data_IF_215896305327
#
_entry.id   IF_215896305327
#
_cell.length_a   1.000
_cell.length_b   1.000
_cell.length_c   1.000
_cell.angle_alpha   90.00
_cell.angle_beta   90.00
_cell.angle_gamma   90.00
#
_symmetry.space_group_name_H-M   'P 1'
#
loop_
_entity.id
_entity.type
_entity.pdbx_description
1 polymer ?
#
# COMPACT_ATOMS: atom_id res chain seq x y z
N UNK A 1 -1.49 25.78 16.03
CA UNK A 1 -0.29 25.29 15.21
C UNK A 1 -0.46 24.61 13.93
N UNK A 2 0.02 25.51 13.19
CA UNK A 2 0.09 24.72 11.26
C UNK A 2 1.30 24.27 11.65
N UNK A 3 1.54 23.21 10.68
CA UNK A 3 2.75 22.27 10.63
C UNK A 3 3.28 22.30 9.32
N UNK A 4 4.09 23.25 8.53
CA UNK A 4 4.67 23.46 7.41
C UNK A 4 5.30 22.08 6.91
N UNK A 5 5.09 21.38 5.81
CA UNK A 5 5.53 20.49 5.28
C UNK A 5 6.66 20.77 3.91
N UNK A 6 6.53 21.67 3.93
CA UNK A 6 7.77 22.17 2.50
C UNK A 6 8.87 21.62 2.65
N UNK A 7 9.77 21.95 4.00
CA UNK A 7 10.81 21.65 4.66
C UNK A 7 11.14 20.44 4.89
N UNK A 8 10.04 19.32 5.36
CA UNK A 8 10.16 17.84 5.41
C UNK A 8 9.72 17.45 3.94
N UNK A 9 9.41 18.10 2.59
CA UNK A 9 9.58 17.29 1.22
C UNK A 9 10.49 17.76 0.48
N UNK A 10 11.31 19.19 1.03
CA UNK A 10 12.85 19.37 0.29
C UNK A 10 13.96 18.50 0.91
N UNK A 11 13.78 18.17 2.17
CA UNK A 11 14.38 16.78 3.08
C UNK A 11 14.82 15.32 2.51
N UNK A 12 13.74 15.46 1.84
CA UNK A 12 13.07 14.01 1.54
C UNK A 12 13.55 14.09 0.24
N UNK A 13 13.64 14.85 -0.75
CA UNK A 13 13.78 14.77 -2.04
C UNK A 13 15.30 14.79 -2.08
N UNK A 14 16.13 15.35 -1.18
CA UNK A 14 17.94 15.52 -0.94
C UNK A 14 17.97 14.06 -0.48
N UNK A 15 17.14 13.46 0.48
CA UNK A 15 17.46 12.07 0.94
C UNK A 15 17.24 11.01 -0.22
N UNK A 16 15.70 11.03 -0.85
CA UNK A 16 15.85 9.96 -2.32
C UNK A 16 16.57 10.00 -3.48
N UNK A 17 17.24 11.19 -3.18
CA UNK A 17 18.51 11.57 -4.40
C UNK A 17 19.78 10.92 -4.16
N UNK A 18 20.04 11.16 -2.78
CA UNK A 18 21.08 10.55 -2.09
C UNK A 18 21.21 9.21 -2.12
N UNK A 19 20.19 8.33 -2.47
CA UNK A 19 19.26 6.54 -2.99
C UNK A 19 19.93 6.63 -3.99
N UNK A 20 19.66 7.11 -4.75
CA UNK A 20 20.09 6.65 -6.60
C UNK A 20 21.09 6.63 -6.79
N UNK A 21 20.94 5.61 -7.85
CA UNK A 21 22.24 4.87 -8.19
C UNK A 21 22.00 4.88 -9.83
N UNK A 22 22.73 5.87 -10.40
CA UNK A 22 22.47 6.21 -11.65
C UNK A 22 23.00 5.12 -12.86
N UNK A 23 23.80 4.23 -12.44
CA UNK A 23 24.28 3.10 -13.17
C UNK A 23 22.98 2.03 -13.70
N UNK A 24 22.16 2.16 -12.53
CA UNK A 24 21.56 1.36 -12.46
C UNK A 24 20.27 1.32 -12.84
N UNK A 25 20.12 3.09 -12.65
CA UNK A 25 18.57 3.09 -12.60
C UNK A 25 17.73 2.88 -11.47
N UNK A 26 18.54 2.68 -9.99
CA UNK A 26 17.28 2.07 -9.22
C UNK A 26 18.20 2.79 -7.57
N UNK A 27 17.32 2.07 -6.29
CA UNK A 27 17.83 2.67 -5.28
C UNK A 27 17.97 2.10 -4.01
N UNK A 28 19.20 2.08 -3.69
CA UNK A 28 19.16 1.49 -2.52
C UNK A 28 18.96 1.52 -1.17
N UNK A 29 18.87 1.07 0.04
CA UNK A 29 18.34 0.42 1.41
C UNK A 29 19.37 1.73 2.33
N UNK A 30 18.81 2.46 2.49
CA UNK A 30 20.19 3.73 3.83
C UNK A 30 21.11 3.33 2.88
N UNK A 31 22.42 2.93 3.56
CA UNK A 31 23.80 2.85 3.54
C UNK A 31 24.46 1.54 2.55
N UNK A 32 23.56 0.59 2.27
CA UNK A 32 24.05 -0.26 1.42
C UNK A 32 24.12 -0.15 0.23
N UNK A 33 25.55 -0.91 -0.41
CA UNK A 33 26.06 -0.36 -1.68
C UNK A 33 24.85 -1.02 -2.73
N UNK A 34 24.22 -1.98 -2.80
CA UNK A 34 23.63 -2.92 -3.70
C UNK A 34 22.09 -2.17 -3.98
N UNK A 35 21.92 -1.90 -5.29
CA UNK A 35 20.24 -1.60 -5.73
C UNK A 35 19.12 -2.32 -4.71
N UNK A 36 18.06 -2.30 -4.62
CA UNK A 36 16.76 -2.61 -3.81
C UNK A 36 15.89 -2.77 -4.26
N UNK A 37 15.09 -3.60 -5.01
CA UNK A 37 13.63 -3.98 -5.62
C UNK A 37 12.45 -3.03 -4.70
N UNK A 38 12.64 -3.53 -3.36
CA UNK A 38 11.95 -2.90 -1.90
C UNK A 38 12.02 -1.41 -1.89
N UNK A 39 13.09 -0.79 -1.91
CA UNK A 39 13.74 0.23 -1.72
C UNK A 39 13.28 1.56 -3.03
N UNK A 40 13.43 0.64 -4.32
CA UNK A 40 12.80 1.48 -5.10
C UNK A 40 11.39 1.72 -5.60
N UNK A 41 10.87 0.89 -4.81
CA UNK A 41 9.21 0.90 -5.15
C UNK A 41 8.47 1.23 -4.14
N UNK A 42 9.48 1.40 -2.90
CA UNK A 42 9.20 2.32 -1.38
C UNK A 42 9.57 3.78 -2.01
N UNK A 43 10.71 4.16 -2.63
CA UNK A 43 11.03 5.71 -2.92
C UNK A 43 9.82 6.68 -4.18
N UNK A 44 9.48 5.49 -5.20
CA UNK A 44 8.47 5.76 -6.13
C UNK A 44 6.88 5.99 -5.08
N UNK A 45 6.88 5.75 -3.64
CA UNK A 45 5.36 6.18 -3.22
C UNK A 45 5.76 7.28 -2.24
N UNK A 46 6.67 7.30 -2.12
CA UNK A 46 7.48 8.42 -1.13
C UNK A 46 7.53 10.03 -2.27
N UNK A 47 7.94 9.62 -3.39
CA UNK A 47 8.37 10.58 -4.03
C UNK A 47 6.85 11.43 -4.66
N UNK A 48 6.02 10.22 -4.86
CA UNK A 48 4.64 10.41 -5.43
C UNK A 48 3.98 11.07 -4.47
N UNK A 49 3.64 10.77 -2.91
CA UNK A 49 3.44 10.97 -1.66
C UNK A 49 3.27 12.54 -1.41
N UNK A 50 4.39 13.17 -2.20
CA UNK A 50 4.59 14.95 -1.68
C UNK A 50 5.04 15.43 -3.05
N UNK A 51 4.38 15.01 -4.05
CA UNK A 51 4.20 15.67 -5.49
C UNK A 51 5.83 15.89 -5.91
N UNK A 52 6.94 15.02 -5.74
CA UNK A 52 8.00 15.46 -6.34
C UNK A 52 8.67 14.35 -7.32
N UNK A 53 7.56 13.63 -7.55
CA UNK A 53 8.40 12.20 -8.74
C UNK A 53 9.19 13.47 -9.88
N UNK A 54 8.12 14.78 -10.64
CA UNK A 54 9.63 15.89 -11.47
C UNK A 54 10.34 16.39 -10.60
N UNK A 55 10.61 16.70 -9.63
CA UNK A 55 11.49 17.61 -9.05
C UNK A 55 12.69 16.92 -8.68
N UNK A 56 12.51 15.57 -8.27
CA UNK A 56 14.37 15.18 -8.40
C UNK A 56 15.08 14.73 -9.88
N UNK A 57 16.18 15.11 -9.59
CA UNK A 57 16.79 14.93 -11.12
C UNK A 57 17.36 13.35 -11.37
N UNK A 58 16.64 12.76 -11.33
CA UNK A 58 16.61 11.26 -11.75
C UNK A 58 16.33 10.88 -13.35
N UNK A 59 16.71 9.69 -13.78
CA UNK A 59 16.42 9.26 -15.03
C UNK A 59 15.08 8.02 -14.89
N UNK A 60 13.75 8.24 -15.54
CA UNK A 60 12.60 8.04 -15.51
C UNK A 60 13.17 6.67 -15.70
N UNK A 61 13.30 7.01 -17.32
CA UNK A 61 13.91 5.76 -17.99
C UNK A 61 13.83 4.50 -17.61
N UNK A 62 15.57 4.68 -16.79
CA UNK A 62 16.41 4.18 -16.69
C UNK A 62 15.29 3.48 -15.57
N UNK A 63 15.02 4.04 -14.26
CA UNK A 63 14.00 3.59 -13.01
C UNK A 63 13.41 2.77 -13.66
N UNK A 64 12.43 2.85 -14.46
CA UNK A 64 11.29 1.99 -15.30
C UNK A 64 11.79 0.62 -15.51
N UNK A 65 12.83 0.93 -16.28
CA UNK A 65 13.65 -0.55 -17.27
C UNK A 65 14.28 -1.29 -16.00
N UNK A 66 14.82 -0.85 -15.11
CA UNK A 66 15.26 -1.69 -13.50
C UNK A 66 14.01 -2.08 -12.83
N UNK A 67 13.04 -1.51 -12.72
CA UNK A 67 11.79 -2.52 -11.80
C UNK A 67 11.47 -3.26 -12.63
N UNK A 68 11.15 -2.59 -14.09
CA UNK A 68 10.67 -4.34 -14.79
C UNK A 68 11.80 -5.53 -15.22
N UNK A 69 13.52 -5.06 -15.35
CA UNK A 69 14.32 -6.60 -15.42
C UNK A 69 14.01 -7.06 -13.97
N UNK A 70 13.46 -6.63 -12.64
CA UNK A 70 13.01 -7.99 -11.82
C UNK A 70 12.11 -8.78 -11.78
N UNK A 71 11.65 -8.77 -13.09
CA UNK A 71 9.86 -9.68 -13.36
C UNK A 71 10.73 -10.60 -13.69
N UNK A 72 10.32 -12.00 -13.50
CA UNK A 72 11.55 -13.22 -14.08
C UNK A 72 10.94 -13.29 -15.02
N UNK A 73 11.58 -13.76 -15.95
CA UNK A 73 11.20 -14.27 -17.11
C UNK A 73 10.47 -15.28 -17.32
N UNK A 74 11.28 -16.49 -16.39
CA UNK A 74 10.21 -17.78 -16.33
C UNK A 74 8.59 -17.99 -15.85
N UNK A 75 8.13 -16.78 -14.71
CA UNK A 75 6.90 -17.23 -14.72
C UNK A 75 6.34 -16.39 -14.37
N UNK A 76 7.02 -14.68 -14.49
CA UNK A 76 6.44 -13.36 -14.34
C UNK A 76 6.02 -12.83 -12.99
N UNK A 77 6.65 -13.64 -12.41
CA UNK A 77 6.42 -13.15 -10.81
C UNK A 77 7.46 -11.87 -10.54
N UNK A 78 7.60 -11.20 -9.23
CA UNK A 78 8.47 -10.21 -8.62
C UNK A 78 8.81 -11.11 -7.31
N UNK A 79 10.04 -10.61 -6.80
CA UNK A 79 10.30 -11.54 -5.13
C UNK A 79 10.91 -10.33 -4.76
N UNK A 80 10.60 -10.20 -2.90
CA UNK A 80 11.66 -9.45 -2.11
C UNK A 80 11.83 -10.47 -1.78
N UNK A 81 13.48 -10.35 -1.28
CA UNK A 81 14.14 -11.53 -0.17
C UNK A 81 13.50 -11.44 1.02
N UNK A 82 13.63 -12.10 2.11
CA UNK A 82 14.70 -13.23 1.40
C UNK A 82 14.75 -14.78 0.00
N UNK A 83 15.65 -14.99 -0.50
CA UNK A 83 15.28 -16.05 -1.38
C UNK A 83 14.77 -17.38 -1.35
N UNK A 84 14.91 -18.17 0.05
CA UNK A 84 14.84 -19.01 0.58
C UNK A 84 13.07 -19.21 0.44
N UNK A 85 12.45 -18.28 0.80
CA UNK A 85 11.24 -18.14 0.75
C UNK A 85 10.94 -16.73 0.21
N UNK A 86 10.81 -16.09 -1.33
CA UNK A 86 10.50 -15.00 -1.26
C UNK A 86 8.90 -14.64 -1.31
N UNK A 87 9.05 -13.65 -0.97
CA UNK A 87 7.64 -12.77 -0.67
C UNK A 87 6.91 -12.34 -1.74
N UNK A 88 6.44 -13.26 -2.79
CA UNK A 88 6.13 -12.94 -3.95
C UNK A 88 4.69 -11.81 -4.58
N UNK A 89 3.77 -12.28 -3.45
CA UNK A 89 2.59 -11.60 -3.63
C UNK A 89 2.96 -10.55 -3.49
N UNK A 90 3.56 -9.45 -2.20
CA UNK A 90 3.26 -8.27 -1.80
C UNK A 90 4.90 -7.47 -2.63
N UNK A 91 5.72 -8.15 -3.51
CA UNK A 91 6.45 -7.91 -4.37
C UNK A 91 5.63 -6.95 -5.59
N UNK A 92 5.01 -8.29 -6.10
CA UNK A 92 4.11 -8.15 -7.76
C UNK A 92 3.14 -6.81 -7.41
N UNK A 93 2.28 -6.65 -6.27
CA UNK A 93 1.30 -5.83 -6.03
C UNK A 93 1.99 -4.51 -5.95
N UNK A 94 3.39 -4.35 -5.36
CA UNK A 94 4.18 -3.02 -5.61
C UNK A 94 4.80 -2.70 -6.48
N UNK A 95 4.89 -3.90 -7.43
CA UNK A 95 5.82 -3.51 -8.68
C UNK A 95 4.67 -2.84 -9.54
N UNK A 96 3.40 -3.52 -9.80
CA UNK A 96 2.49 -2.92 -10.44
C UNK A 96 1.73 -1.56 -10.71
N UNK A 97 2.13 -1.47 -8.62
CA UNK A 97 1.50 -0.02 -8.76
C UNK A 97 2.53 1.69 -8.78
N UNK A 98 4.11 0.91 -8.27
CA UNK A 98 4.52 1.72 -8.61
C UNK A 98 5.48 1.88 -10.10
N UNK A 99 5.24 1.02 -11.37
CA UNK A 99 5.30 1.27 -12.17
C UNK A 99 3.68 1.98 -12.67
N UNK A 100 2.90 1.75 -12.67
CA UNK A 100 1.80 2.94 -12.88
C UNK A 100 1.58 4.40 -12.46
N UNK A 101 2.70 4.81 -11.22
CA UNK A 101 2.31 5.68 -10.73
C UNK A 101 3.84 6.41 -11.81
N UNK A 102 4.48 5.28 -12.68
CA UNK A 102 5.50 6.09 -13.24
C UNK A 102 5.25 6.12 -14.81
N UNK A 103 3.97 5.94 -14.64
CA UNK A 103 2.99 5.63 -16.45
C UNK A 103 3.58 4.40 -17.08
N UNK A 104 3.76 3.02 -16.42
CA UNK A 104 4.61 1.97 -17.12
C UNK A 104 3.62 1.05 -17.30
N UNK A 105 3.89 -0.44 -16.92
CA UNK A 105 3.25 -1.40 -16.99
C UNK A 105 4.72 -2.63 -16.31
N UNK A 106 4.09 -3.20 -15.76
CA UNK A 106 4.51 -5.38 -15.78
C UNK A 106 4.48 -5.64 -17.36
N UNK A 107 5.69 -6.37 -17.60
CA UNK A 107 5.62 -6.88 -18.67
C UNK A 107 4.79 -8.03 -18.81
N UNK A 108 4.56 -9.48 -18.16
CA UNK A 108 3.91 -10.22 -18.09
C UNK A 108 2.96 -10.75 -16.90
N UNK A 109 2.04 -11.52 -17.22
CA UNK A 109 0.98 -11.97 -15.96
C UNK A 109 1.43 -13.22 -15.37
N UNK A 110 1.51 -12.99 -14.26
CA UNK A 110 2.23 -14.49 -13.35
C UNK A 110 1.49 -15.40 -13.51
N UNK A 111 2.08 -16.51 -13.74
CA UNK A 111 1.41 -17.79 -13.88
C UNK A 111 0.65 -18.79 -12.94
N UNK A 112 1.50 -18.43 -11.48
CA UNK A 112 0.73 -18.37 -10.43
C UNK A 112 -0.47 -17.99 -10.28
N UNK A 113 -0.45 -16.58 -11.17
CA UNK A 113 -2.36 -16.03 -11.09
C UNK A 113 -3.50 -17.03 -12.07
N UNK A 114 -3.23 -17.59 -12.90
CA UNK A 114 -3.95 -17.63 -14.08
C UNK A 114 -4.86 -18.95 -13.56
N UNK A 115 -4.25 -20.11 -12.53
CA UNK A 115 -5.34 -20.28 -12.07
C UNK A 115 -6.32 -20.27 -11.57
N UNK A 116 -6.59 -19.30 -10.68
CA UNK A 116 -7.65 -18.08 -10.25
C UNK A 116 -8.36 -16.85 -11.15
N UNK A 117 -8.14 -17.52 -12.89
CA UNK A 117 -8.76 -16.50 -14.03
C UNK A 117 -10.58 -17.08 -13.43
N UNK A 118 -11.18 -18.29 -13.28
CA UNK A 118 -12.25 -18.53 -13.36
C UNK A 118 -12.73 -18.66 -11.68
N UNK A 119 -13.97 -18.26 -11.90
CA UNK A 119 -14.39 -18.41 -10.09
C UNK A 119 -14.68 -19.86 -9.65
N UNK A 120 -14.47 -20.53 -10.19
CA UNK A 120 -13.88 -21.96 -9.56
C UNK A 120 -12.50 -22.29 -9.15
N UNK A 121 -11.52 -21.67 -10.06
CA UNK A 121 -10.27 -21.38 -9.73
C UNK A 121 -9.79 -20.28 -8.21
N UNK A 122 -10.88 -19.31 -8.32
CA UNK A 122 -10.12 -18.11 -7.14
C UNK A 122 -10.96 -18.77 -5.92
N UNK A 123 -12.34 -19.60 -6.12
CA UNK A 123 -12.66 -20.36 -4.76
C UNK A 123 -11.53 -21.10 -4.09
N UNK A 124 -11.15 -21.93 -5.29
CA UNK A 124 -9.92 -22.97 -4.90
C UNK A 124 -8.83 -22.70 -4.51
N UNK A 125 -8.31 -21.49 -5.22
CA UNK A 125 -6.82 -20.11 -4.23
C UNK A 125 -7.13 -19.84 -3.25
N UNK A 126 -8.73 -19.27 -2.48
CA UNK A 126 -9.04 -19.04 -1.27
C UNK A 126 -8.89 -20.04 0.16
N UNK A 127 -9.64 -21.48 -1.02
CA UNK A 127 -9.00 -22.55 0.60
C UNK A 127 -7.76 -22.78 0.57
N UNK A 128 -7.06 -23.07 -0.84
CA UNK A 128 -5.18 -23.01 -0.18
C UNK A 128 -4.62 -22.11 1.03
N UNK A 129 -5.54 -20.40 0.19
CA UNK A 129 -4.48 -19.71 0.84
C UNK A 129 -4.92 -19.94 2.15
N UNK A 130 -6.11 -19.65 2.51
CA UNK A 130 -6.70 -20.29 4.17
C UNK A 130 -6.06 -21.03 4.75
N UNK A 131 -6.28 -22.45 4.05
CA UNK A 131 -5.14 -23.51 4.85
C UNK A 131 -3.89 -23.66 5.39
N UNK A 132 -3.28 -22.65 4.19
CA UNK A 132 -1.81 -22.84 4.24
C UNK A 132 -1.24 -21.63 5.25
N UNK A 133 -2.37 -20.97 5.67
CA UNK A 133 -1.81 -19.44 6.67
C UNK A 133 -1.29 -18.38 6.18
N UNK A 134 -1.09 -18.28 4.49
CA UNK A 134 -0.48 -17.02 3.91
C UNK A 134 -0.89 -16.19 3.99
N UNK A 135 0.04 -14.93 4.33
CA UNK A 135 0.01 -13.61 4.46
C UNK A 135 -1.09 -12.73 3.63
N UNK A 136 -1.63 -12.03 4.22
CA UNK A 136 -2.70 -10.96 3.39
C UNK A 136 -1.99 -10.17 2.39
N UNK A 137 -0.73 -10.33 1.87
CA UNK A 137 -0.17 -10.06 0.55
C UNK A 137 -0.39 -10.64 -0.67
N UNK A 138 -0.99 -11.74 -0.32
CA UNK A 138 -0.91 -13.08 -1.71
C UNK A 138 -2.44 -12.64 -1.66
N UNK A 139 -3.08 -11.94 -1.11
CA UNK A 139 -4.80 -11.44 -1.77
C UNK A 139 -4.32 -10.13 -2.43
N UNK A 140 -3.45 -9.12 -1.92
CA UNK A 140 -2.86 -7.87 -2.70
C UNK A 140 -2.34 -7.99 -4.36
N UNK A 141 -1.52 -9.49 -4.20
CA UNK A 141 -1.15 -10.03 -5.54
C UNK A 141 -1.80 -10.34 -6.72
N UNK A 142 -3.66 -10.21 -5.87
CA UNK A 142 -4.80 -10.46 -6.72
C UNK A 142 -5.37 -9.26 -7.41
N UNK A 143 -5.23 -7.74 -6.33
CA UNK A 143 -5.76 -6.48 -7.01
C UNK A 143 -5.91 -6.12 -8.33
N UNK A 144 -4.81 -6.53 -9.12
CA UNK A 144 -4.43 -5.99 -10.53
C UNK A 144 -5.40 -6.92 -11.60
N UNK A 145 -5.13 -7.66 -11.08
CA UNK A 145 -6.34 -9.24 -11.94
C UNK A 145 -7.97 -8.58 -11.65
N UNK A 146 -8.41 -8.12 -9.90
CA UNK A 146 -9.53 -7.67 -9.99
C UNK A 146 -10.03 -6.26 -10.54
N UNK A 147 -9.36 -5.58 -10.52
CA UNK A 147 -9.82 -4.46 -11.74
C UNK A 147 -9.83 -4.18 -12.78
N UNK A 148 -8.94 -5.13 -13.41
CA UNK A 148 -8.92 -5.72 -14.59
C UNK A 148 -9.71 -7.10 -15.45
N UNK A 149 -10.56 -7.31 -14.43
CA UNK A 149 -10.87 -8.71 -14.59
C UNK A 149 -12.33 -8.09 -15.50
N UNK A 150 -12.98 -8.70 -16.59
CA UNK A 150 -13.89 -8.62 -17.52
C UNK A 150 -15.23 -9.03 -16.91
N UNK A 151 -15.06 -10.23 -16.13
CA UNK A 151 -16.71 -10.84 -15.84
C UNK A 151 -16.66 -10.20 -14.44
N UNK A 152 -17.97 -9.66 -13.94
CA UNK A 152 -18.55 -8.83 -12.86
C UNK A 152 -18.49 -10.08 -11.32
N UNK A 153 -19.31 -11.38 -12.28
CA UNK A 153 -19.35 -12.63 -11.09
C UNK A 153 -17.66 -13.15 -10.46
N UNK A 154 -17.12 -13.06 -11.39
CA UNK A 154 -15.78 -13.28 -10.49
C UNK A 154 -15.39 -12.23 -9.44
N UNK A 155 -15.45 -10.89 -9.91
CA UNK A 155 -15.37 -9.74 -9.13
C UNK A 155 -16.40 -9.73 -7.87
N UNK A 156 -17.44 -10.13 -7.86
CA UNK A 156 -18.18 -10.09 -6.68
C UNK A 156 -17.76 -11.36 -5.72
N UNK A 157 -17.52 -12.47 -6.36
CA UNK A 157 -17.02 -13.54 -5.94
C UNK A 157 -15.84 -13.51 -5.08
N UNK A 158 -14.83 -12.49 -5.50
CA UNK A 158 -13.99 -12.32 -4.60
C UNK A 158 -13.73 -11.16 -3.64
N UNK A 159 -15.29 -10.48 -3.50
CA UNK A 159 -15.80 -9.91 -2.38
C UNK A 159 -16.31 -10.51 -1.23
N UNK A 160 -17.22 -11.65 -1.74
CA UNK A 160 -17.96 -12.52 -1.17
C UNK A 160 -16.90 -13.63 -0.20
N UNK A 161 -15.40 -13.68 -1.04
CA UNK A 161 -14.56 -14.34 0.00
C UNK A 161 -13.88 -13.89 0.80
N UNK A 162 -13.75 -12.39 0.63
CA UNK A 162 -13.17 -11.56 1.59
C UNK A 162 -14.01 -11.65 2.47
N UNK A 163 -15.29 -10.99 2.28
CA UNK A 163 -16.03 -10.83 3.53
C UNK A 163 -16.47 -11.83 4.59
N UNK A 164 -16.57 -13.11 3.69
CA UNK A 164 -16.72 -14.56 4.85
C UNK A 164 -15.68 -14.56 5.59
N UNK A 165 -14.45 -13.74 5.80
CA UNK A 165 -13.23 -13.94 6.56
C UNK A 165 -13.17 -12.86 7.92
N UNK A 166 -14.17 -12.45 7.66
CA UNK A 166 -14.10 -10.82 8.49
C UNK A 166 -14.85 -11.52 9.77
N UNK A 167 -13.81 -10.90 11.02
CA UNK A 167 -14.51 -11.39 12.32
C UNK A 167 -16.07 -10.31 12.50
N UNK A 168 -16.85 -11.63 12.87
CA UNK A 168 -18.50 -10.51 12.76
C UNK A 168 -18.40 -10.36 13.86
N UNK A 169 -18.03 -10.07 15.04
CA UNK A 169 -17.77 -8.96 16.74
C UNK A 169 -17.13 -8.12 16.30
N UNK A 170 -15.90 -8.06 15.49
CA UNK A 170 -15.24 -6.93 16.03
C UNK A 170 -14.91 -6.28 14.17
N UNK A 171 -15.42 -6.51 13.41
CA UNK A 171 -14.99 -5.91 12.14
C UNK A 171 -13.83 -5.61 11.30
N UNK A 172 -12.96 -6.68 12.45
CA UNK A 172 -11.94 -6.43 11.91
C UNK A 172 -11.50 -7.95 11.03
N UNK A 173 -10.44 -7.74 9.81
CA UNK A 173 -9.79 -9.59 9.43
C UNK A 173 -8.92 -10.13 10.31
N UNK A 174 -9.17 -11.22 10.98
CA UNK A 174 -8.04 -11.44 11.82
C UNK A 174 -6.57 -11.94 11.27
N UNK A 175 -5.69 -12.14 12.35
CA UNK A 175 -4.66 -13.01 11.88
C UNK A 175 -4.28 -14.15 12.93
N UNK A 176 -3.33 -13.80 13.46
CA UNK A 176 -3.01 -15.01 14.73
C UNK A 176 -3.41 -14.42 15.87
N UNK A 177 -4.08 -12.92 16.04
CA UNK A 177 -4.75 -12.44 17.29
C UNK A 177 -5.88 -12.58 16.13
N UNK A 178 -7.22 -11.39 17.35
CA UNK A 178 -8.91 -11.52 16.70
C UNK A 178 -8.63 -10.36 16.44
N UNK A 179 -7.46 -9.39 15.94
CA UNK A 179 -7.36 -7.95 15.03
C UNK A 179 -6.31 -7.97 14.18
N UNK A 180 -5.82 -8.15 13.36
CA UNK A 180 -4.58 -7.75 12.60
C UNK A 180 -5.07 -6.42 11.48
N UNK A 181 -4.52 -5.21 12.33
CA UNK A 181 -4.38 -3.54 11.46
C UNK A 181 -3.99 -3.75 9.98
N UNK A 182 -3.16 -4.51 9.52
CA UNK A 182 -2.53 -4.58 8.51
C UNK A 182 -3.28 -5.08 7.37
N UNK A 183 -3.80 -6.74 8.03
CA UNK A 183 -4.97 -7.34 7.13
C UNK A 183 -6.11 -6.06 6.59
N UNK A 184 -6.58 -5.89 7.86
CA UNK A 184 -7.89 -5.10 8.10
C UNK A 184 -7.41 -3.91 7.06
N UNK A 185 -6.49 -2.75 7.20
CA UNK A 185 -6.33 -2.16 6.17
C UNK A 185 -5.97 -2.61 4.49
N UNK A 186 -5.84 -3.38 4.60
CA UNK A 186 -5.17 -3.60 3.17
C UNK A 186 -6.91 -4.36 2.25
N UNK A 187 -7.77 -4.88 3.30
CA UNK A 187 -8.64 -5.14 2.43
C UNK A 187 -10.28 -4.25 2.76
N UNK A 188 -9.75 -3.47 3.23
CA UNK A 188 -10.71 -2.54 3.47
C UNK A 188 -10.26 -1.42 2.21
N UNK A 189 -8.87 -0.99 1.94
CA UNK A 189 -8.13 -0.78 0.90
C UNK A 189 -8.85 -0.98 -0.52
N UNK A 190 -9.10 -2.61 -0.76
CA UNK A 190 -9.48 -2.85 -1.95
C UNK A 190 -10.78 -2.63 -2.10
N UNK A 191 -11.90 -2.99 -1.08
CA UNK A 191 -13.06 -2.36 -0.82
C UNK A 191 -13.45 -0.80 -1.32
N UNK A 192 -13.05 0.10 -0.71
CA UNK A 192 -12.65 1.67 -0.68
C UNK A 192 -12.32 2.20 -2.36
N UNK A 193 -10.94 1.06 -2.82
CA UNK A 193 -10.47 1.31 -4.46
C UNK A 193 -11.69 0.97 -5.65
N UNK A 194 -12.28 -0.09 -5.17
CA UNK A 194 -13.01 -0.46 -5.85
C UNK A 194 -14.65 0.18 -5.39
N UNK A 195 -14.47 1.46 -5.07
CA UNK A 195 -16.06 2.23 -4.35
C UNK A 195 -17.25 1.68 -3.89
N UNK A 196 -16.66 0.68 -2.93
CA UNK A 196 -17.69 0.03 -1.72
C UNK A 196 -17.02 0.17 -0.58
N UNK A 197 -18.29 0.14 0.42
CA UNK A 197 -17.95 0.16 1.64
C UNK A 197 -17.55 -1.08 2.46
N UNK A 198 -16.41 -1.50 3.12
CA UNK A 198 -16.06 -2.74 3.94
C UNK A 198 -17.66 -3.29 4.77
N UNK A 199 -17.22 -4.48 4.48
CA UNK A 199 -18.67 -5.01 5.59
C UNK A 199 -18.27 -4.28 7.11
N UNK A 200 -19.06 -3.97 8.06
CA UNK A 200 -19.10 -3.73 9.46
C UNK A 200 -18.17 -2.49 9.36
N UNK A 201 -18.31 -1.94 8.50
CA UNK A 201 -17.28 -0.36 8.92
C UNK A 201 -17.08 0.42 10.21
N UNK A 202 -18.54 0.54 10.74
CA UNK A 202 -18.88 1.00 11.88
C UNK A 202 -17.57 0.18 13.00
N UNK A 203 -17.63 -1.24 13.01
CA UNK A 203 -17.01 -2.03 14.06
C UNK A 203 -15.23 -2.17 13.56
N UNK A 204 -15.09 -1.81 12.43
CA UNK A 204 -13.40 -1.28 12.07
C UNK A 204 -13.19 -0.21 12.79
N UNK A 205 -13.75 1.04 12.28
CA UNK A 205 -13.51 2.14 13.22
C UNK A 205 -13.53 2.03 14.77
N UNK A 206 -14.35 1.35 15.32
CA UNK A 206 -14.57 1.06 16.85
C UNK A 206 -12.86 0.26 17.37
N UNK A 207 -12.81 -0.68 16.38
CA UNK A 207 -11.35 -1.88 16.69
C UNK A 207 -10.19 -0.54 16.70
N UNK A 208 -9.86 0.02 15.21
CA UNK A 208 -8.92 0.96 15.39
C UNK A 208 -9.21 2.58 16.49
N UNK A 209 -10.10 2.83 17.02
CA UNK A 209 -9.91 3.61 17.99
C UNK A 209 -9.46 3.27 19.29
N UNK A 210 -9.97 1.93 19.42
CA UNK A 210 -10.20 1.14 21.01
C UNK A 210 -8.19 0.98 20.70
N UNK A 211 -7.84 0.48 19.90
CA UNK A 211 -5.85 0.17 19.76
C UNK A 211 -5.35 1.32 19.83
N UNK A 212 -5.97 2.97 19.37
CA UNK A 212 -4.91 3.82 19.99
C UNK A 212 -4.38 3.77 20.98
N UNK A 213 -2.95 3.75 21.63
CA UNK A 213 -2.00 4.11 22.72
C UNK A 213 -2.45 5.32 22.83
N UNK A 214 -1.88 5.64 24.21
CA UNK A 214 -1.79 7.58 24.80
C UNK A 214 -0.63 8.24 23.65
N UNK A 215 0.31 7.39 23.52
CA UNK A 215 1.24 8.07 22.46
C UNK A 215 1.09 8.35 21.33
N UNK A 216 -0.39 8.24 21.02
CA UNK A 216 -1.15 8.26 19.65
C UNK A 216 -0.77 7.49 18.67
N UNK A 217 -0.02 6.27 18.54
CA UNK A 217 0.60 5.49 17.81
C UNK A 217 -0.50 4.07 18.25
N UNK A 218 -0.27 3.59 16.78
CA UNK A 218 -0.75 1.86 17.05
C UNK A 218 0.83 1.17 16.91
N UNK A 219 0.94 0.35 17.98
CA UNK A 219 2.25 -0.07 18.79
C UNK A 219 3.32 0.78 18.77
N UNK A 220 3.51 1.54 19.46
CA UNK A 220 4.47 2.24 20.27
C UNK A 220 4.93 3.23 19.71
N UNK A 221 5.28 3.14 18.53
CA UNK A 221 5.76 4.20 17.64
C UNK A 221 5.24 4.44 15.80
N UNK A 222 5.49 5.58 15.23
CA UNK A 222 4.84 4.92 13.37
C UNK A 222 5.80 4.23 13.15
N UNK A 223 4.89 3.09 12.28
CA UNK A 223 5.30 2.34 11.45
C UNK A 223 4.29 2.15 10.52
N UNK A 224 3.93 0.82 9.89
CA UNK A 224 3.48 0.61 8.97
C UNK A 224 1.45 0.63 9.86
N UNK A 225 1.45 -0.13 11.02
CA UNK A 225 0.13 -0.72 11.58
C UNK A 225 -0.28 0.77 11.93
N UNK A 226 0.47 2.08 12.34
CA UNK A 226 0.49 3.77 12.62
C UNK A 226 -0.54 3.60 10.72
N UNK A 227 0.45 3.81 10.17
CA UNK A 227 0.01 4.37 9.01
C UNK A 227 -1.55 3.29 8.22
N UNK A 228 -1.91 2.27 8.65
CA UNK A 228 -2.87 1.33 8.02
C UNK A 228 -3.90 1.85 9.07
N UNK A 229 -3.64 2.52 10.34
CA UNK A 229 -4.90 2.78 11.65
C UNK A 229 -5.87 3.98 10.78
N UNK A 230 -4.19 5.01 10.50
CA UNK A 230 -4.61 6.35 10.13
C UNK A 230 -5.43 5.98 9.04
N UNK A 231 -5.17 5.47 7.76
CA UNK A 231 -6.18 5.35 6.76
C UNK A 231 -7.15 4.81 7.09
N UNK A 232 -7.40 3.75 8.14
CA UNK A 232 -8.87 3.51 8.06
C UNK A 232 -9.81 4.21 8.85
N UNK A 233 -9.44 4.98 9.73
CA UNK A 233 -9.74 6.53 10.69
C UNK A 233 -10.19 7.72 9.45
N UNK A 234 -9.59 7.57 8.13
CA UNK A 234 -9.50 8.95 7.58
C UNK A 234 -10.21 8.45 6.54
N UNK A 235 -10.85 7.63 6.22
CA UNK A 235 -12.10 7.02 5.66
C UNK A 235 -13.34 6.96 5.92
N UNK A 236 -13.19 5.50 6.65
CA UNK A 236 -14.79 4.78 6.88
C UNK A 236 -15.44 5.85 8.30
N UNK A 237 -15.33 6.13 8.71
CA UNK A 237 -16.01 6.76 9.90
C UNK A 237 -17.06 7.76 8.96
N UNK A 238 -16.51 8.58 7.95
CA UNK A 238 -16.96 9.54 7.18
C UNK A 238 -18.50 9.12 6.27
N UNK A 239 -17.73 8.10 5.25
CA UNK A 239 -17.97 6.94 4.43
C UNK A 239 -19.46 6.10 5.25
N UNK A 240 -19.23 5.37 6.54
CA UNK A 240 -20.38 4.82 7.38
C UNK A 240 -21.05 6.05 8.23
N UNK A 241 -21.02 7.29 8.42
CA UNK A 241 -21.41 8.14 9.29
C UNK A 241 -21.41 7.32 10.95
N UNK A 242 -20.09 6.91 11.24
CA UNK A 242 -19.96 6.13 12.44
C UNK A 242 -18.53 7.03 12.99
N UNK A 243 -19.06 7.98 14.68
CA UNK A 243 -17.93 7.71 15.44
C UNK A 243 -16.56 8.89 14.51
N UNK A 244 -17.20 10.13 13.50
CA UNK A 244 -16.34 10.89 12.76
C UNK A 244 -15.82 11.76 13.73
N UNK A 245 -16.76 12.49 15.21
CA UNK A 245 -15.31 13.04 15.82
C UNK A 245 -14.04 12.33 16.89
N UNK A 246 -14.62 10.95 17.08
CA UNK A 246 -13.58 10.64 18.22
C UNK A 246 -12.25 10.02 16.59
N UNK A 247 -12.90 9.95 15.66
CA UNK A 247 -12.03 9.58 14.64
C UNK A 247 -10.94 10.69 14.34
N UNK A 248 -11.99 11.97 13.82
CA UNK A 248 -10.83 13.30 14.30
C UNK A 248 -10.22 13.61 15.11
N UNK A 249 -10.54 13.54 16.46
CA UNK A 249 -9.75 13.56 17.89
C UNK A 249 -8.69 12.65 17.68
N UNK A 250 -8.52 11.21 17.17
CA UNK A 250 -7.34 10.25 17.43
C UNK A 250 -6.20 10.54 16.16
N UNK A 251 -7.35 11.18 15.03
CA UNK A 251 -6.11 11.79 13.62
C UNK A 251 -5.64 12.92 14.58
N UNK A 252 -5.86 13.65 14.86
CA UNK A 252 -4.91 14.79 15.90
C UNK A 252 -4.26 14.95 17.05
N UNK A 253 -4.10 13.75 17.73
CA UNK A 253 -3.42 13.04 18.75
C UNK A 253 -2.20 12.35 18.09
N UNK A 254 -2.39 11.97 16.52
CA UNK A 254 -1.55 11.17 15.76
C UNK A 254 -0.81 12.49 15.13
N UNK A 255 -1.25 13.26 15.11
CA UNK A 255 -0.58 14.63 14.00
C UNK A 255 0.40 15.75 15.35
N UNK A 256 0.07 15.41 16.58
CA UNK A 256 0.97 15.77 17.61
C UNK A 256 1.48 15.25 17.97
N UNK A 257 1.47 13.89 18.06
CA UNK A 257 2.88 12.76 18.02
C UNK A 257 3.81 12.90 16.91
N UNK A 258 3.23 13.07 15.89
CA UNK A 258 4.16 12.54 15.04
C UNK A 258 5.40 13.23 14.36
N UNK A 259 4.99 14.50 14.01
CA UNK A 259 6.08 15.94 13.98
C UNK A 259 7.43 15.43 15.08
N UNK A 260 7.44 15.91 16.44
CA UNK A 260 7.88 16.06 17.35
C UNK A 260 9.08 14.31 17.01
N UNK A 261 8.29 13.05 16.62
CA UNK A 261 8.84 11.92 16.20
C UNK A 261 9.98 12.21 15.37
N UNK A 262 9.18 12.42 14.09
CA UNK A 262 10.44 12.95 12.79
C UNK A 262 11.29 13.29 12.97
N UNK A 263 11.58 14.64 13.87
CA UNK A 263 12.29 15.54 13.96
C UNK A 263 13.26 14.60 14.71
N UNK A 264 12.95 13.76 16.27
CA UNK A 264 14.28 12.97 16.67
C UNK A 264 14.53 11.47 16.23
N UNK A 265 13.91 11.25 15.17
CA UNK A 265 14.43 10.39 14.70
C UNK A 265 14.33 9.71 13.17
N UNK A 266 13.87 10.96 12.74
CA UNK A 266 14.29 10.92 10.89
C UNK A 266 15.74 10.11 10.23
N UNK A 267 16.55 11.10 10.61
CA UNK A 267 18.19 10.11 10.70
C UNK A 267 18.40 8.93 10.88
N UNK A 268 18.01 8.46 12.01
CA UNK A 268 17.31 7.08 11.94
C UNK A 268 16.78 5.90 11.24
N UNK A 269 15.60 6.73 11.12
CA UNK A 269 14.76 5.86 10.20
C UNK A 269 14.67 5.83 8.77
N UNK A 270 15.69 7.16 8.28
CA UNK A 270 15.96 6.72 6.82
C UNK A 270 17.04 5.78 6.27
N UNK A 271 17.55 4.86 7.19
CA UNK A 271 18.34 3.38 7.27
C UNK A 271 17.41 2.51 6.29
N UNK A 272 16.24 2.53 6.80
CA UNK A 272 15.10 1.60 6.24
C UNK A 272 14.03 2.33 5.12
N UNK A 273 14.20 2.23 4.31
CA UNK A 273 13.41 3.44 3.28
C UNK A 273 11.87 2.38 3.41
N UNK A 274 12.20 0.99 3.97
CA UNK A 274 10.27 0.74 4.12
C UNK A 274 9.23 1.20 5.43
N UNK A 275 10.32 1.29 6.16
CA UNK A 275 9.85 1.64 7.62
C UNK A 275 9.64 3.31 6.92
N UNK A 276 10.40 4.08 6.48
CA UNK A 276 10.27 5.47 6.72
C UNK A 276 9.18 5.69 5.68
N UNK A 277 8.99 4.88 4.75
CA UNK A 277 8.08 5.15 3.63
C UNK A 277 6.71 5.38 4.52
N UNK A 278 6.03 4.17 5.78
CA UNK A 278 5.26 4.36 6.41
C UNK A 278 5.11 5.82 7.28
N UNK A 279 5.92 6.60 7.71
CA UNK A 279 6.14 7.77 8.37
C UNK A 279 5.77 8.62 7.66
N UNK A 280 5.84 8.72 6.18
CA UNK A 280 6.08 9.73 5.29
C UNK A 280 4.92 9.59 4.87
N UNK A 281 3.86 8.58 4.59
CA UNK A 281 2.59 8.25 4.06
C UNK A 281 1.91 8.11 5.26
N UNK A 282 1.92 8.62 6.26
CA UNK A 282 1.17 8.94 7.42
C UNK A 282 1.14 10.03 7.48
N UNK A 283 2.28 10.94 6.83
CA UNK A 283 2.00 12.68 6.88
C UNK A 283 1.01 12.77 6.16
N UNK A 284 1.43 12.15 4.86
CA UNK A 284 0.21 12.16 3.46
C UNK A 284 -1.02 12.47 3.93
N UNK A 285 -1.96 11.29 4.64
CA UNK A 285 -2.84 10.70 4.76
C UNK A 285 -3.47 12.05 6.11
N UNK A 286 -2.45 12.36 6.69
CA UNK A 286 -2.99 13.43 8.15
C UNK A 286 -3.07 14.51 7.54
N UNK A 287 -1.98 15.43 6.12
CA UNK A 287 -2.59 16.11 5.50
C UNK A 287 -3.68 16.01 4.56
N UNK A 288 -3.91 15.14 4.28
CA UNK A 288 -5.15 14.86 3.47
C UNK A 288 -6.85 14.72 4.42
N UNK A 289 -6.26 14.45 5.79
CA UNK A 289 -7.80 14.09 6.10
C UNK A 289 -7.89 15.89 7.27
N UNK A 290 -6.84 16.39 7.41
CA UNK A 290 -6.71 17.31 8.73
C UNK A 290 -5.92 18.82 7.45
N UNK A 291 -6.66 19.07 6.81
CA UNK A 291 -5.87 19.83 6.05
C UNK A 291 -5.65 21.57 6.47
N UNK A 292 -6.65 21.83 7.84
CA UNK A 292 -6.21 23.16 8.49
C UNK A 292 -4.78 22.64 9.76
N UNK A 293 -4.65 21.70 9.82
CA UNK A 293 -3.18 21.27 10.63
C UNK A 293 -2.01 21.66 10.13
N UNK A 294 -2.13 21.74 8.26
CA UNK A 294 -1.00 21.33 7.39
C UNK A 294 -0.72 22.50 6.72
N UNK A 295 0.42 23.16 6.11
CA UNK A 295 0.61 24.30 5.15
C UNK A 295 1.75 23.54 4.25
N UNK A 296 1.75 24.06 2.70
CA UNK A 296 2.27 23.51 2.19
C UNK A 296 1.80 23.96 0.86
N UNK A 297 3.20 24.25 -0.35
CA UNK A 297 2.85 24.66 -1.22
C UNK A 297 2.63 23.34 -2.37
N UNK A 298 2.71 22.48 -2.17
CA UNK A 298 2.42 21.24 -2.90
C UNK A 298 1.20 20.47 -2.11
N UNK A 299 0.63 19.79 -3.15
CA UNK A 299 -0.46 18.64 -2.67
C UNK A 299 0.71 17.30 -2.11
N UNK A 300 -0.12 17.08 -0.56
CA UNK A 300 0.11 15.70 -0.12
C UNK A 300 -1.00 14.47 -0.56
N UNK A 301 -0.35 13.57 -0.70
CA UNK A 301 -1.30 12.78 -1.44
C UNK A 301 -1.44 11.15 -0.45
N UNK A 302 -2.33 10.24 -0.43
CA UNK A 302 -2.01 8.56 -0.42
C UNK A 302 -2.52 7.99 -1.45
N UNK A 303 -1.89 7.11 -2.10
CA UNK A 303 -1.93 6.81 -3.33
C UNK A 303 -2.32 5.51 -3.18
N UNK A 304 -2.74 4.69 -2.32
CA UNK A 304 -2.44 3.33 -2.15
C UNK A 304 -3.83 3.07 -2.42
N UNK A 305 -5.13 3.37 -2.39
CA UNK A 305 -6.21 3.41 -2.57
C UNK A 305 -7.48 3.64 -4.55
N UNK A 306 -6.04 4.31 -5.15
CA UNK A 306 -6.27 4.76 -6.23
C UNK A 306 -6.21 3.55 -7.17
N UNK A 307 -7.44 3.35 -7.75
CA UNK A 307 -7.65 2.69 -8.75
C UNK A 307 -7.07 2.48 -10.00
N UNK A 308 -6.75 3.24 -10.42
CA UNK A 308 -6.01 3.39 -11.38
C UNK A 308 -4.71 3.20 -11.14
N UNK A 309 -3.86 3.08 -10.05
CA UNK A 309 -2.40 2.36 -9.96
C UNK A 309 -2.74 0.75 -9.97
N UNK A 310 -3.46 0.04 -9.85
CA UNK A 310 -4.09 -1.37 -9.45
C UNK A 310 -4.19 -1.40 -11.15
N UNK A 311 -4.59 -0.75 -12.05
CA UNK A 311 -4.88 -1.53 -13.51
C UNK A 311 -4.26 -1.99 -13.95
N UNK A 312 -3.85 -3.41 -14.74
CA UNK A 312 -2.61 -4.08 -15.26
C UNK A 312 -3.38 -4.46 -16.75
N UNK A 313 -2.65 -3.68 -18.03
CA UNK A 313 -2.89 -3.94 -19.07
C UNK A 313 -2.92 -5.52 -19.32
N UNK A 314 -1.78 -5.90 -19.15
CA UNK A 314 -1.18 -7.30 -19.42
C UNK A 314 -1.88 -8.36 -18.80
N UNK A 315 -2.50 -8.03 -17.87
CA UNK A 315 -3.96 -8.89 -17.18
C UNK A 315 -4.96 -9.00 -17.82
N UNK A 316 -5.34 -7.89 -17.94
CA UNK A 316 -6.58 -7.74 -18.76
C UNK A 316 -6.50 -8.00 -20.27
N UNK A 317 -5.46 -8.18 -21.03
CA UNK A 317 -5.48 -8.66 -22.37
C UNK A 317 -5.49 -9.87 -22.48
N UNK A 318 -5.06 -10.48 -21.50
CA UNK A 318 -4.93 -11.87 -21.14
C UNK A 318 -6.35 -12.65 -21.11
N UNK A 319 -6.57 -11.73 -20.16
CA UNK A 319 -8.31 -12.44 -19.45
C UNK A 319 -9.24 -11.90 -20.77
N UNK A 320 -9.14 -11.36 -22.01
CA UNK A 320 -10.23 -10.77 -22.75
C UNK A 320 -9.65 -11.87 -24.37
N UNK A 321 -8.20 -12.02 -24.29
CA UNK A 321 -8.10 -13.13 -25.49
C UNK A 321 -8.16 -14.36 -25.25
N UNK A 322 -8.80 -14.75 -23.80
CA UNK A 322 -9.10 -16.53 -23.45
C UNK A 322 -10.78 -16.52 -23.77
N UNK A 323 -11.71 -15.41 -23.93
CA UNK A 323 -13.15 -15.48 -24.23
C UNK A 323 -13.53 -15.44 -25.87
N UNK A 324 -12.16 -15.10 -26.50
CA UNK A 324 -12.82 -14.96 -28.36
C UNK A 324 -12.18 -17.31 -28.78
N UNK A 325 -12.41 -17.55 -27.87
CA UNK A 325 -12.12 -19.05 -28.60
C UNK A 325 -12.99 -19.97 -27.89
#
# INVERSE_FOLDING_TARGET
MTISLDPIRDDLITWAESLYLPDTGAFRNGDAPAPSLPSTLFITYILYSMDALDAVALDRAKWIAWIQSQQSEQDGSFAFPPSDNPRRGIAFWNAVRALNILSAQVLKFPDDQRSATTITGLRQWFKTWKASGDTHHEVLARVPMLVSHPDPAWVNTFFDELAAQQHPALGTWPGEGPTNISRTFAYSLIYTGMDKLPPQAEKIVDAMLHLQEKNGFWHGRPNFSTMDAVYLLSRLPKAAGWRETEANAALHRTADALIPYYKAHAKRDKQDTHQFAATVQTLALLSEALPQRFATSHPWRFGWSNRAFWQCRVIKNSLTADNEV
#
